data_IF_752071920700
#
_entry.id   IF_752071920700
#
_cell.length_a   1.000
_cell.length_b   1.000
_cell.length_c   1.000
_cell.angle_alpha   90.00
_cell.angle_beta   90.00
_cell.angle_gamma   90.00
#
_symmetry.space_group_name_H-M   'P 1'
#
loop_
_entity.id
_entity.type
_entity.pdbx_description
1 polymer ?
#
# COMPACT_ATOMS: atom_id res chain seq x y z
N UNK A 1 15.10 -18.63 11.96
CA UNK A 1 15.38 -17.65 11.24
C UNK A 1 15.02 -15.97 11.02
N UNK A 2 13.93 -15.56 11.28
CA UNK A 2 13.60 -14.37 11.01
C UNK A 2 13.64 -13.29 12.19
N UNK A 3 13.64 -14.43 13.77
CA UNK A 3 13.55 -14.26 14.98
C UNK A 3 14.75 -13.13 15.41
N UNK A 4 16.20 -13.09 14.82
CA UNK A 4 17.29 -12.76 14.93
C UNK A 4 17.24 -10.89 14.17
N UNK A 5 16.62 -10.70 13.28
CA UNK A 5 16.55 -9.64 12.22
C UNK A 5 15.79 -8.37 13.32
N UNK A 6 14.87 -8.80 14.29
CA UNK A 6 14.12 -8.70 15.33
C UNK A 6 14.86 -8.11 16.73
N UNK A 7 15.89 -9.04 16.85
CA UNK A 7 16.94 -8.56 18.00
C UNK A 7 18.23 -7.83 18.01
N UNK A 8 18.50 -7.50 16.21
CA UNK A 8 19.55 -6.58 16.12
C UNK A 8 19.62 -5.34 16.71
N UNK A 9 20.53 -4.55 17.43
CA UNK A 9 20.15 -3.17 17.93
C UNK A 9 20.15 -2.02 16.90
N UNK A 10 20.85 -2.58 15.59
CA UNK A 10 20.48 -1.67 14.30
C UNK A 10 19.58 -2.51 13.36
N UNK A 11 18.14 -2.08 13.77
CA UNK A 11 17.62 -3.09 12.51
C UNK A 11 17.85 -2.02 11.73
N UNK A 12 17.39 -3.00 10.03
CA UNK A 12 17.44 -2.83 8.67
C UNK A 12 16.80 -1.30 8.74
N UNK A 13 16.89 -0.83 7.49
CA UNK A 13 16.28 0.76 7.10
C UNK A 13 15.02 0.14 6.16
N UNK A 14 15.25 -1.22 5.55
CA UNK A 14 13.87 -1.78 4.33
C UNK A 14 14.16 -3.49 4.91
N UNK A 15 12.92 -4.23 4.49
CA UNK A 15 12.78 -5.33 4.84
C UNK A 15 11.80 -6.19 3.64
N UNK A 16 12.70 -6.16 2.57
CA UNK A 16 11.20 -6.95 1.62
C UNK A 16 11.22 -8.73 1.79
N UNK A 17 10.52 -9.36 2.10
CA UNK A 17 10.34 -11.12 2.47
C UNK A 17 9.15 -11.11 1.22
N UNK A 18 9.34 -11.55 0.00
CA UNK A 18 8.80 -12.92 -0.65
C UNK A 18 8.05 -13.92 0.01
N UNK A 19 6.87 -14.08 0.23
CA UNK A 19 6.30 -15.18 0.86
C UNK A 19 5.40 -16.44 -0.05
N UNK A 20 6.02 -17.13 -0.91
CA UNK A 20 5.39 -18.16 -1.89
C UNK A 20 4.37 -18.81 -1.03
N UNK A 21 3.06 -18.64 -1.04
CA UNK A 21 1.98 -19.14 -0.22
C UNK A 21 1.65 -20.84 -0.04
N UNK A 22 2.20 -21.79 -1.35
CA UNK A 22 2.19 -22.81 -0.92
C UNK A 22 3.42 -23.46 0.10
N UNK A 23 4.40 -22.89 0.23
CA UNK A 23 5.52 -23.35 0.73
C UNK A 23 5.62 -22.81 2.04
N UNK A 24 4.74 -21.79 2.29
CA UNK A 24 4.51 -21.06 3.79
C UNK A 24 3.54 -21.99 4.81
N UNK A 25 2.17 -22.53 3.63
CA UNK A 25 1.34 -23.43 4.16
C UNK A 25 2.15 -24.37 4.64
N UNK A 26 2.84 -25.23 4.01
CA UNK A 26 3.30 -26.48 4.41
C UNK A 26 4.64 -26.03 5.42
N UNK A 27 5.65 -25.05 5.48
CA UNK A 27 6.60 -24.58 7.02
C UNK A 27 5.43 -24.58 8.08
N UNK A 28 4.72 -23.71 7.69
CA UNK A 28 3.34 -23.44 9.03
C UNK A 28 2.75 -24.66 9.62
N UNK A 29 2.32 -25.35 8.85
CA UNK A 29 1.81 -26.65 9.43
C UNK A 29 2.73 -27.84 9.67
N UNK A 30 3.51 -27.99 9.44
CA UNK A 30 5.05 -28.64 10.30
C UNK A 30 5.01 -28.13 11.08
N UNK A 31 5.82 -26.87 11.13
CA UNK A 31 5.98 -26.23 12.10
C UNK A 31 5.40 -26.25 13.29
N UNK A 32 3.94 -26.10 13.44
CA UNK A 32 3.05 -26.27 14.47
C UNK A 32 2.66 -27.31 14.78
N UNK A 33 2.87 -28.72 14.45
CA UNK A 33 3.05 -30.20 14.56
C UNK A 33 4.46 -30.19 15.67
N UNK A 34 5.89 -29.35 15.48
CA UNK A 34 6.41 -29.58 16.41
C UNK A 34 6.38 -28.51 17.38
N UNK A 35 6.79 -29.33 18.63
CA UNK A 35 6.78 -28.26 19.63
C UNK A 35 7.96 -26.60 19.69
N UNK A 36 9.22 -27.39 19.45
CA UNK A 36 9.87 -26.19 19.17
C UNK A 36 9.79 -25.08 17.85
N UNK A 37 9.05 -25.78 16.65
CA UNK A 37 8.54 -24.90 15.65
C UNK A 37 7.21 -24.04 16.42
N UNK A 38 6.58 -24.66 17.26
CA UNK A 38 5.46 -23.62 17.42
C UNK A 38 6.05 -23.02 18.89
N UNK A 39 6.90 -22.41 19.47
CA UNK A 39 7.63 -21.56 20.48
C UNK A 39 8.29 -20.94 19.54
N UNK A 40 8.67 -21.05 18.54
CA UNK A 40 9.17 -20.45 17.69
C UNK A 40 8.45 -19.51 17.14
N UNK A 41 7.22 -19.93 16.59
CA UNK A 41 6.40 -19.31 15.66
C UNK A 41 5.58 -17.88 16.94
N UNK A 42 5.17 -18.86 18.04
CA UNK A 42 4.64 -17.58 18.79
C UNK A 42 5.67 -16.56 19.55
N UNK A 43 6.94 -16.81 19.46
CA UNK A 43 7.98 -15.79 19.25
C UNK A 43 7.99 -14.96 18.39
N UNK A 44 7.62 -14.96 16.96
CA UNK A 44 8.00 -14.97 16.12
C UNK A 44 6.66 -13.77 15.69
N UNK A 45 5.64 -14.24 16.21
CA UNK A 45 3.83 -13.48 15.81
C UNK A 45 4.07 -12.29 17.68
N UNK A 46 4.69 -12.81 18.28
CA UNK A 46 4.56 -12.24 19.88
C UNK A 46 3.22 -13.04 20.15
N UNK A 47 2.09 -13.77 19.79
CA UNK A 47 0.95 -13.83 20.38
C UNK A 47 1.24 -15.57 19.38
N UNK A 48 -0.05 -16.08 20.79
CA UNK A 48 -0.33 -17.81 20.36
C UNK A 48 -1.58 -17.53 19.38
N UNK A 49 -1.94 -16.41 19.47
CA UNK A 49 -3.54 -16.68 18.52
C UNK A 49 -3.34 -17.09 17.06
N UNK A 50 -2.01 -17.59 16.29
CA UNK A 50 -2.24 -18.28 15.34
C UNK A 50 -2.45 -19.74 15.32
N UNK A 51 -2.68 -20.58 16.42
CA UNK A 51 -3.39 -21.99 16.97
C UNK A 51 -4.45 -21.81 16.51
N UNK A 52 -5.34 -20.54 16.42
CA UNK A 52 -6.60 -20.52 16.51
C UNK A 52 -7.11 -20.82 14.98
N UNK A 53 -6.33 -20.41 13.82
CA UNK A 53 -6.40 -20.37 12.50
C UNK A 53 -6.19 -22.02 11.91
N UNK A 54 -5.38 -23.16 13.01
CA UNK A 54 -5.07 -23.83 12.63
C UNK A 54 -6.66 -25.17 13.25
N UNK A 55 -7.31 -24.78 13.95
CA UNK A 55 -8.62 -25.59 14.30
C UNK A 55 -9.52 -25.42 13.25
N UNK A 56 -9.52 -25.21 12.46
CA UNK A 56 -10.71 -24.29 10.99
C UNK A 56 -10.51 -25.63 10.16
N UNK A 57 -10.98 -26.62 10.06
CA UNK A 57 -10.59 -27.78 9.27
C UNK A 57 -11.37 -27.44 8.21
N UNK A 58 -11.25 -26.38 6.94
CA UNK A 58 -12.31 -26.10 5.75
C UNK A 58 -11.36 -24.85 5.42
N UNK A 59 -10.37 -24.86 4.16
CA UNK A 59 -9.18 -23.93 3.64
C UNK A 59 -8.12 -23.60 3.98
N UNK A 60 -7.44 -23.94 3.21
CA UNK A 60 -5.88 -23.91 3.68
C UNK A 60 -5.54 -22.41 3.50
N UNK A 61 -6.37 -21.56 2.80
CA UNK A 61 -5.86 -19.65 2.40
C UNK A 61 -6.16 -18.98 3.42
N UNK A 62 -7.12 -19.16 4.56
CA UNK A 62 -7.59 -18.05 5.43
C UNK A 62 -6.54 -18.55 6.74
N UNK A 63 -5.95 -19.50 6.94
CA UNK A 63 -4.60 -19.56 8.06
C UNK A 63 -3.57 -18.58 7.50
N UNK A 64 -3.39 -18.45 6.48
CA UNK A 64 -2.55 -18.28 5.81
C UNK A 64 -2.22 -16.92 5.91
N UNK A 65 -3.63 -15.74 5.72
CA UNK A 65 -3.87 -14.52 5.44
C UNK A 65 -3.76 -13.99 7.36
N UNK A 66 -4.74 -14.85 7.81
CA UNK A 66 -4.15 -14.30 9.49
C UNK A 66 -2.89 -14.43 10.07
N UNK A 67 -2.34 -15.57 9.34
CA UNK A 67 -0.62 -15.34 9.66
C UNK A 67 -0.06 -14.55 9.57
N UNK A 68 -0.23 -14.27 7.73
CA UNK A 68 0.92 -12.83 7.23
C UNK A 68 0.31 -11.74 8.03
N UNK A 69 -1.23 -11.35 8.40
CA UNK A 69 -1.54 -10.23 9.38
C UNK A 69 -0.88 -9.97 10.86
N UNK A 70 -0.44 -10.74 11.59
CA UNK A 70 0.15 -11.44 12.80
C UNK A 70 1.21 -10.86 12.20
N UNK A 71 2.20 -11.38 11.20
CA UNK A 71 3.13 -11.09 11.33
C UNK A 71 3.63 -9.76 10.94
N UNK A 72 3.00 -9.35 10.14
CA UNK A 72 3.43 -7.52 9.87
C UNK A 72 2.46 -6.46 10.90
N UNK A 73 1.45 -7.41 11.67
CA UNK A 73 1.86 -6.50 13.49
C UNK A 73 2.99 -6.43 13.97
N UNK A 74 3.52 -7.77 14.05
CA UNK A 74 4.80 -7.95 15.13
C UNK A 74 6.09 -7.34 14.16
N UNK A 75 5.77 -6.59 12.96
CA UNK A 75 7.03 -5.72 11.99
C UNK A 75 6.71 -4.54 12.35
N UNK A 76 5.79 -3.81 12.83
CA UNK A 76 5.11 -2.69 12.89
C UNK A 76 5.71 -2.02 14.39
N UNK A 77 6.11 -3.23 15.01
CA UNK A 77 6.87 -2.54 16.06
C UNK A 77 8.40 -1.93 16.06
N UNK A 78 9.18 -2.40 14.88
CA UNK A 78 10.21 -2.07 14.07
C UNK A 78 10.69 -1.21 13.06
N UNK A 79 9.17 -1.18 12.44
CA UNK A 79 8.87 -0.51 10.98
C UNK A 79 7.32 0.52 11.28
N UNK A 80 8.03 1.56 10.77
CA UNK A 80 6.72 2.61 11.17
C UNK A 80 5.88 2.40 9.32
N UNK A 81 6.08 1.80 8.67
CA UNK A 81 5.43 1.60 7.65
C UNK A 81 5.39 -0.65 7.15
N UNK A 82 4.47 -1.06 7.05
CA UNK A 82 4.18 -2.34 6.75
C UNK A 82 3.37 -2.51 5.81
N UNK A 83 4.08 -2.51 4.56
CA UNK A 83 2.80 -3.30 3.42
C UNK A 83 2.88 -4.68 2.65
N UNK A 84 1.64 -5.61 2.55
CA UNK A 84 1.62 -6.34 1.57
C UNK A 84 1.29 -6.55 0.46
N UNK A 85 2.04 -6.51 -0.16
CA UNK A 85 1.56 -6.78 -1.72
C UNK A 85 1.43 -7.69 -2.79
N UNK A 86 0.11 -7.88 -3.26
CA UNK A 86 -0.31 -9.01 -3.86
C UNK A 86 -0.43 -8.70 -5.30
N UNK A 87 0.58 -9.51 -6.01
CA UNK A 87 1.69 -8.96 -7.77
C UNK A 87 0.17 -9.35 -8.04
N UNK A 88 -0.04 -9.04 -9.16
CA UNK A 88 -1.23 -9.95 -10.16
C UNK A 88 -0.19 -10.06 -11.35
N UNK A 89 -0.73 -10.80 -11.91
CA UNK A 89 -0.08 -11.78 -13.33
C UNK A 89 -0.94 -12.10 -14.19
N UNK A 90 -0.86 -11.94 -15.20
CA UNK A 90 -1.26 -12.09 -16.61
C UNK A 90 -1.19 -13.61 -16.40
N UNK A 91 -2.69 -14.45 -17.09
CA UNK A 91 -2.79 -15.97 -16.63
C UNK A 91 -3.08 -16.43 -18.06
N UNK A 92 -3.99 -15.37 -18.43
CA UNK A 92 -5.00 -15.06 -20.08
C UNK A 92 -4.98 -14.15 -20.70
N UNK A 93 -4.93 -13.58 -21.88
CA UNK A 93 -5.19 -12.67 -22.43
C UNK A 93 -6.84 -12.00 -21.75
N UNK A 94 -6.50 -10.48 -21.59
CA UNK A 94 -7.43 -9.92 -20.43
C UNK A 94 -7.68 -10.35 -19.16
N UNK A 95 -6.70 -11.44 -19.06
CA UNK A 95 -7.23 -12.26 -17.81
C UNK A 95 -6.21 -11.89 -16.69
N UNK A 96 -6.55 -11.26 -15.97
CA UNK A 96 -5.13 -10.90 -14.60
C UNK A 96 -5.79 -11.83 -12.89
N UNK A 97 -4.83 -12.64 -12.73
CA UNK A 97 -4.98 -13.21 -11.36
C UNK A 97 -4.36 -12.80 -10.27
N UNK A 98 -4.50 -12.90 -8.91
CA UNK A 98 -3.70 -12.69 -8.13
C UNK A 98 -2.20 -13.52 -8.15
N UNK A 99 -0.74 -13.54 -8.17
CA UNK A 99 -0.30 -14.65 -7.86
C UNK A 99 -0.28 -15.29 -6.40
N UNK A 100 0.10 -16.66 -6.61
CA UNK A 100 0.15 -17.17 -5.47
C UNK A 100 1.82 -16.92 -4.25
N UNK A 101 2.11 -15.85 -4.16
CA UNK A 101 3.04 -15.34 -3.74
C UNK A 101 2.45 -13.89 -3.06
N UNK A 102 3.10 -13.59 -2.01
CA UNK A 102 2.90 -11.87 -1.73
C UNK A 102 4.55 -11.80 -0.93
N UNK A 103 4.09 -9.90 -1.34
CA UNK A 103 5.56 -9.79 -0.72
C UNK A 103 5.02 -8.64 0.44
N UNK A 104 5.67 -8.76 1.58
CA UNK A 104 6.09 -7.98 2.71
C UNK A 104 7.25 -7.17 2.42
N UNK A 105 7.25 -5.60 2.32
CA UNK A 105 7.49 -4.86 2.29
C UNK A 105 7.08 -4.09 3.74
N UNK A 106 8.24 -3.82 4.15
CA UNK A 106 8.57 -3.45 5.42
C UNK A 106 10.02 -1.84 5.61
N UNK A 107 9.52 -0.50 5.93
CA UNK A 107 10.39 0.40 5.76
C UNK A 107 10.30 1.44 6.98
N UNK A 108 11.54 2.14 7.07
CA UNK A 108 11.39 3.36 8.25
C UNK A 108 11.49 4.44 7.74
N UNK A 109 11.73 4.33 5.78
CA UNK A 109 12.22 5.61 5.19
C UNK A 109 10.94 5.99 4.19
N UNK A 110 10.85 7.62 4.59
CA UNK A 110 9.10 7.71 3.66
C UNK A 110 9.82 7.85 1.98
N UNK A 111 10.74 8.16 1.78
CA UNK A 111 10.99 7.88 -0.33
C UNK A 111 11.14 6.60 -0.28
N UNK A 112 11.44 5.40 0.00
CA UNK A 112 11.60 4.10 -0.01
C UNK A 112 9.93 3.61 -0.25
N UNK A 113 9.65 4.17 0.87
CA UNK A 113 7.71 3.43 0.51
C UNK A 113 7.16 4.50 -0.55
N UNK A 114 7.23 5.96 -0.89
CA UNK A 114 6.99 6.14 -1.89
C UNK A 114 7.44 5.70 -3.09
N UNK A 115 8.54 5.09 -3.24
CA UNK A 115 9.39 4.59 -4.70
C UNK A 115 8.57 3.05 -4.78
N UNK A 116 8.52 2.47 -3.77
CA UNK A 116 7.64 0.88 -4.07
C UNK A 116 6.56 1.32 -4.06
N UNK A 117 5.76 1.99 -3.61
CA UNK A 117 4.43 2.41 -4.20
C UNK A 117 4.44 2.79 -5.62
N UNK A 118 5.00 3.85 -5.97
CA UNK A 118 4.98 4.47 -7.32
C UNK A 118 5.48 2.82 -8.40
N UNK A 119 6.11 2.04 -7.81
CA UNK A 119 6.85 0.81 -8.68
C UNK A 119 5.79 0.11 -8.27
N UNK A 120 5.14 -0.38 -7.84
CA UNK A 120 3.75 -1.00 -7.69
C UNK A 120 2.35 -0.83 -8.36
N UNK A 121 2.42 0.68 -8.71
CA UNK A 121 1.10 1.58 -9.16
C UNK A 121 1.96 1.02 -10.55
N UNK A 122 3.19 1.44 -11.03
CA UNK A 122 3.07 1.18 -12.60
C UNK A 122 3.26 -0.53 -13.04
N UNK A 123 3.57 -1.00 -12.32
CA UNK A 123 3.71 -2.48 -12.77
C UNK A 123 1.77 -2.84 -12.69
N UNK A 124 0.95 -2.36 -12.22
CA UNK A 124 0.00 -2.92 -12.22
C UNK A 124 -0.57 -2.55 -13.48
N UNK A 125 -0.44 -1.03 -13.85
CA UNK A 125 -1.27 -0.37 -14.93
C UNK A 125 -0.04 -0.77 -15.76
N UNK A 126 0.78 -1.55 -16.46
CA UNK A 126 1.71 -1.73 -17.43
C UNK A 126 0.83 -3.04 -17.89
N UNK A 127 1.01 -4.23 -16.60
CA UNK A 127 0.47 -5.60 -16.79
C UNK A 127 -1.08 -4.85 -17.79
N UNK A 128 -1.91 -4.12 -17.22
CA UNK A 128 -3.09 -4.25 -17.44
C UNK A 128 -3.23 -4.02 -18.99
N UNK A 129 -2.50 -2.95 -19.16
CA UNK A 129 -1.96 -2.42 -20.75
C UNK A 129 -1.55 -3.43 -21.64
N UNK A 130 -0.75 -4.26 -21.23
CA UNK A 130 -0.06 -5.30 -22.26
C UNK A 130 -1.33 -6.60 -22.03
N UNK A 131 -2.02 -6.80 -21.04
CA UNK A 131 -3.08 -7.98 -21.10
C UNK A 131 -4.50 -7.94 -22.07
N UNK A 132 -4.20 -6.14 -22.97
CA UNK A 132 -5.16 -6.03 -23.77
C UNK A 132 -4.80 -5.77 -24.88
N UNK A 133 -3.53 -5.59 -25.29
CA UNK A 133 -3.12 -5.29 -26.44
C UNK A 133 -3.00 -6.76 -27.66
N UNK A 134 -3.37 -6.66 -28.83
CA UNK A 134 -3.72 -7.31 -30.05
C UNK A 134 -5.21 -8.14 -29.44
N UNK A 135 -5.54 -7.16 -28.65
CA UNK A 135 -7.44 -8.31 -28.90
C UNK A 135 -8.14 -7.55 -29.27
N UNK A 136 -9.67 -7.81 -29.61
CA UNK A 136 -10.45 -6.90 -30.35
C UNK A 136 -11.10 -5.99 -29.51
N UNK A 137 -11.57 -5.12 -29.62
CA UNK A 137 -12.04 -4.06 -29.11
C UNK A 137 -10.76 -3.38 -27.71
N UNK A 138 -9.87 -3.29 -28.02
CA UNK A 138 -8.76 -2.42 -27.20
C UNK A 138 -8.97 -1.34 -26.70
N UNK A 139 -9.91 -0.10 -27.53
CA UNK A 139 -10.36 0.95 -27.09
C UNK A 139 -11.55 0.92 -25.98
N UNK A 140 -12.25 -0.47 -25.93
CA UNK A 140 -13.16 -0.28 -25.34
C UNK A 140 -12.69 -0.94 -23.79
N UNK A 141 -11.82 -1.53 -23.68
CA UNK A 141 -10.81 -1.74 -22.70
C UNK A 141 -9.84 -0.50 -21.99
N UNK A 142 -9.30 0.04 -22.83
CA UNK A 142 -8.63 1.31 -22.28
C UNK A 142 -9.87 2.32 -22.27
N UNK A 143 -11.02 2.46 -22.73
CA UNK A 143 -12.37 3.54 -22.02
C UNK A 143 -12.65 3.35 -20.74
N UNK A 144 -13.06 1.89 -20.13
CA UNK A 144 -13.23 0.96 -19.14
C UNK A 144 -11.89 1.19 -18.23
N UNK A 145 -10.78 1.28 -18.24
CA UNK A 145 -9.60 1.20 -17.78
C UNK A 145 -9.77 2.98 -17.03
N UNK A 146 -9.98 3.55 -18.01
CA UNK A 146 -9.77 5.32 -17.92
C UNK A 146 -10.92 5.53 -16.53
N UNK A 147 -11.77 5.03 -17.13
CA UNK A 147 -13.27 5.63 -15.93
C UNK A 147 -12.91 4.52 -15.06
N UNK A 148 -11.99 3.37 -14.61
CA UNK A 148 -12.18 3.11 -13.56
C UNK A 148 -11.24 3.87 -12.83
N UNK A 149 -10.31 4.34 -13.23
CA UNK A 149 -9.20 5.23 -12.92
C UNK A 149 -9.64 6.66 -12.52
N UNK A 150 -10.89 7.23 -13.06
CA UNK A 150 -11.20 8.30 -12.71
C UNK A 150 -12.06 8.25 -11.61
N UNK A 151 -12.71 7.18 -11.83
CA UNK A 151 -13.48 6.65 -10.00
C UNK A 151 -12.70 6.42 -9.23
N UNK A 152 -11.40 5.64 -8.83
CA UNK A 152 -10.48 5.76 -7.96
C UNK A 152 -9.83 6.92 -7.65
N UNK A 153 -9.49 8.04 -8.91
CA UNK A 153 -9.01 9.62 -8.52
C UNK A 153 -9.97 10.40 -7.74
N UNK A 154 -11.56 10.23 -7.75
CA UNK A 154 -12.78 10.56 -7.46
C UNK A 154 -12.89 10.64 -5.75
N UNK A 155 -12.70 9.38 -5.75
CA UNK A 155 -12.85 8.23 -4.54
C UNK A 155 -11.88 8.91 -3.34
N UNK A 156 -10.53 9.19 -3.91
CA UNK A 156 -9.09 9.70 -3.35
C UNK A 156 -9.27 11.10 -2.92
N UNK A 157 -9.93 12.11 -4.16
CA UNK A 157 -10.15 13.20 -3.37
C UNK A 157 -11.07 13.65 -2.91
N UNK A 158 -12.42 12.74 -2.40
CA UNK A 158 -13.55 12.81 -1.74
C UNK A 158 -12.74 12.69 0.00
N UNK A 159 -11.62 11.88 0.06
CA UNK A 159 -11.30 11.22 1.39
C UNK A 159 -9.91 12.15 1.59
N UNK A 160 -9.13 12.90 1.01
CA UNK A 160 -8.34 13.88 0.85
C UNK A 160 -9.10 15.27 1.57
N UNK A 161 -10.19 15.43 0.61
CA UNK A 161 -11.34 16.02 1.33
C UNK A 161 -11.79 16.54 2.34
N UNK A 162 -12.10 14.71 3.01
CA UNK A 162 -13.52 14.53 4.61
C UNK A 162 -12.32 14.42 5.95
N UNK A 163 -11.10 14.20 5.21
CA UNK A 163 -10.04 13.69 6.06
C UNK A 163 -9.45 15.07 6.65
N UNK A 164 -9.13 15.82 5.57
CA UNK A 164 -8.51 17.47 5.62
C UNK A 164 -9.46 18.23 5.96
N UNK A 165 -10.60 18.34 6.06
CA UNK A 165 -11.60 18.93 7.04
C UNK A 165 -11.75 18.15 8.25
N UNK A 166 -12.08 17.19 8.40
CA UNK A 166 -11.98 16.57 10.27
C UNK A 166 -11.38 16.70 10.97
N UNK A 167 -10.15 16.64 10.54
CA UNK A 167 -8.66 16.65 11.39
C UNK A 167 -7.94 18.00 11.04
N UNK A 168 -8.07 18.99 10.14
CA UNK A 168 -7.85 20.51 10.41
C UNK A 168 -6.34 20.35 9.90
N UNK A 169 -5.80 19.16 9.10
CA UNK A 169 -4.44 19.29 8.83
C UNK A 169 -3.78 19.99 8.07
N UNK A 170 -2.83 21.10 8.40
CA UNK A 170 -2.47 22.11 7.82
C UNK A 170 -1.27 21.74 7.12
N UNK A 171 -0.80 20.24 6.40
CA UNK A 171 0.34 20.59 6.01
C UNK A 171 -0.09 19.54 5.14
N UNK A 172 0.45 19.87 3.48
CA UNK A 172 -0.28 18.84 2.74
C UNK A 172 0.90 17.33 2.90
N UNK A 173 2.11 17.62 3.22
CA UNK A 173 3.08 16.48 3.32
C UNK A 173 2.54 15.24 4.47
N UNK A 174 2.07 16.07 5.71
CA UNK A 174 1.36 15.14 6.54
C UNK A 174 -0.04 14.51 6.32
N UNK A 175 -1.08 15.27 5.45
CA UNK A 175 -1.87 14.33 5.26
C UNK A 175 -1.21 13.57 4.04
N UNK A 176 -0.90 13.75 3.19
CA UNK A 176 -0.45 12.74 2.14
C UNK A 176 0.04 11.25 2.69
N UNK A 177 1.03 11.70 4.00
CA UNK A 177 1.72 10.61 4.78
C UNK A 177 0.73 9.87 5.29
N UNK A 178 -0.49 10.26 5.83
CA UNK A 178 -1.73 9.60 6.47
C UNK A 178 -2.55 8.82 5.47
N UNK A 179 -2.39 9.03 4.48
CA UNK A 179 -3.45 8.65 3.29
C UNK A 179 -2.15 7.41 2.47
N UNK A 180 -1.36 7.32 2.50
CA UNK A 180 -0.19 6.65 1.70
C UNK A 180 -0.87 5.55 2.45
N UNK A 181 -0.41 4.86 3.57
CA UNK A 181 -0.84 3.60 3.71
C UNK A 181 -2.08 2.44 3.34
N UNK A 182 -3.21 3.42 3.14
CA UNK A 182 -4.71 3.27 2.90
C UNK A 182 -4.58 2.94 1.38
N UNK A 183 -4.44 3.72 -0.09
CA UNK A 183 -4.12 3.74 -1.18
C UNK A 183 -2.70 3.17 -1.89
N UNK A 184 -1.96 2.34 -1.43
CA UNK A 184 -0.70 1.93 -0.86
C UNK A 184 -1.11 0.89 -2.91
N UNK A 185 -0.37 0.89 -3.71
CA UNK A 185 -0.41 0.43 -4.70
C UNK A 185 -1.52 0.73 -5.62
N UNK A 186 -1.92 1.91 -5.61
CA UNK A 186 -3.07 1.72 -6.22
C UNK A 186 -3.38 4.04 -6.74
N UNK A 187 -2.82 4.89 -6.00
CA UNK A 187 -2.24 5.93 -6.57
C UNK A 187 -0.88 6.41 -6.60
N UNK A 188 -0.50 6.89 -7.69
CA UNK A 188 1.08 7.12 -7.71
C UNK A 188 1.55 9.11 -6.82
N UNK A 189 2.49 8.84 -6.82
CA UNK A 189 2.64 10.17 -5.85
C UNK A 189 2.51 11.43 -6.47
N UNK A 190 2.11 10.92 -7.96
CA UNK A 190 1.74 12.54 -8.82
C UNK A 190 0.15 12.49 -8.68
N UNK A 191 -0.67 11.41 -8.72
CA UNK A 191 -2.19 11.44 -8.97
C UNK A 191 -2.26 11.84 -7.12
N UNK A 192 -1.68 12.17 -6.23
CA UNK A 192 -2.26 12.84 -5.07
C UNK A 192 -1.55 14.37 -5.42
N UNK A 193 -0.52 14.53 -5.68
CA UNK A 193 -0.30 15.61 -6.49
C UNK A 193 -1.06 16.28 -7.21
N UNK A 194 -1.84 15.81 -8.22
CA UNK A 194 -3.09 16.50 -9.65
C UNK A 194 -3.90 17.18 -8.49
N UNK A 195 -4.59 15.86 -7.52
CA UNK A 195 -5.69 15.77 -6.46
C UNK A 195 -5.54 16.97 -5.92
N UNK A 196 -4.45 17.69 -5.20
CA UNK A 196 -4.45 18.52 -4.31
C UNK A 196 -4.00 20.04 -5.14
N UNK A 197 -4.02 19.87 -6.48
CA UNK A 197 -3.67 20.73 -7.42
C UNK A 197 -5.32 21.54 -7.45
N UNK A 198 -6.11 20.46 -8.30
CA UNK A 198 -7.13 20.60 -8.34
C UNK A 198 -8.14 21.11 -7.33
N UNK A 199 -7.88 20.75 -6.25
CA UNK A 199 -8.83 21.07 -4.83
C UNK A 199 -8.46 22.57 -4.81
N UNK A 200 -7.40 23.09 -5.36
CA UNK A 200 -6.66 24.17 -4.75
C UNK A 200 -7.40 25.50 -6.17
N UNK A 201 -7.55 24.85 -7.12
CA UNK A 201 -8.55 25.76 -8.37
C UNK A 201 -9.66 25.23 -8.17
N UNK A 202 -10.32 24.73 -7.69
CA UNK A 202 -11.68 24.70 -7.40
C UNK A 202 -11.82 25.28 -6.29
N UNK A 203 -10.93 26.13 -5.85
CA UNK A 203 -11.00 26.92 -4.07
C UNK A 203 -12.03 25.72 -2.80
N UNK A 204 -12.08 24.62 -2.71
CA UNK A 204 -11.69 23.91 -2.06
C UNK A 204 -11.11 24.28 -0.41
N UNK A 205 -9.63 23.96 -1.29
CA UNK A 205 -8.43 24.28 0.14
C UNK A 205 -8.11 26.11 -0.52
N UNK A 206 -7.68 26.15 0.33
CA UNK A 206 -6.47 27.80 -0.04
C UNK A 206 -5.25 27.34 0.47
N UNK A 207 -4.37 27.68 -0.29
CA UNK A 207 -2.78 27.30 0.17
C UNK A 207 -2.45 28.62 -0.01
N UNK A 208 -1.69 28.95 1.84
CA UNK A 208 -1.02 29.73 1.69
C UNK A 208 0.71 29.48 1.65
N UNK A 209 0.80 30.45 0.39
CA UNK A 209 2.34 29.86 -0.47
C UNK A 209 3.44 30.67 0.65
N UNK A 210 4.82 30.34 1.24
CA UNK A 210 5.42 30.89 1.67
C UNK A 210 6.53 31.33 0.51
N UNK A 211 6.60 30.91 -0.11
CA UNK A 211 7.60 30.92 -1.29
C UNK A 211 6.89 31.66 -2.33
N UNK A 212 7.63 32.75 -3.13
CA UNK A 212 7.08 33.31 -4.10
C UNK A 212 6.73 32.61 -5.33
N UNK A 213 6.03 32.87 -6.50
CA UNK A 213 5.51 32.23 -7.75
C UNK A 213 6.92 32.10 -8.30
N UNK A 214 7.19 30.43 -7.85
CA UNK A 214 8.38 29.95 -9.37
C UNK A 214 8.11 29.31 -10.46
N UNK A 215 7.05 29.92 -10.93
CA UNK A 215 6.77 29.40 -12.30
C UNK A 215 5.03 29.71 -12.51
N UNK A 216 4.52 29.00 -13.14
CA UNK A 216 2.40 28.75 -13.12
C UNK A 216 2.16 28.34 -12.09
N UNK A 217 1.12 28.98 -11.54
CA UNK A 217 0.76 29.26 -9.97
C UNK A 217 -0.49 27.83 -10.23
N UNK A 218 -1.03 27.16 -11.24
CA UNK A 218 -1.83 26.42 -11.45
C UNK A 218 -1.56 25.26 -11.14
N UNK A 219 -0.29 24.84 -11.22
CA UNK A 219 0.43 23.50 -11.46
C UNK A 219 1.31 23.33 -10.10
N UNK A 220 1.25 24.55 -8.97
CA UNK A 220 1.69 24.47 -7.60
C UNK A 220 1.90 23.71 -6.95
N UNK A 221 2.52 22.30 -6.36
CA UNK A 221 2.26 21.54 -5.24
C UNK A 221 2.54 22.04 -3.57
N UNK A 222 1.86 22.35 -3.08
CA UNK A 222 2.27 22.57 -1.38
C UNK A 222 3.45 21.88 -0.82
N UNK A 223 4.58 22.33 -0.30
CA UNK A 223 5.59 22.07 -0.03
C UNK A 223 5.57 21.57 1.75
N UNK A 224 6.53 21.80 2.21
CA UNK A 224 6.56 21.20 3.47
C UNK A 224 6.05 22.67 4.71
N UNK A 225 6.46 23.69 3.97
CA UNK A 225 6.46 25.04 4.66
C UNK A 225 5.22 26.05 4.41
N UNK A 226 4.12 25.34 3.42
CA UNK A 226 3.01 25.92 2.71
C UNK A 226 1.67 25.30 3.85
N UNK A 227 0.73 26.35 3.75
CA UNK A 227 -0.53 25.93 5.04
C UNK A 227 -1.35 26.02 3.82
N UNK A 228 -2.18 24.55 4.30
CA UNK A 228 -3.51 24.67 3.92
C UNK A 228 -4.80 25.08 4.60
N UNK A 229 -5.60 25.73 3.79
CA UNK A 229 -6.53 26.27 4.87
C UNK A 229 -8.20 25.73 3.90
N UNK A 230 -8.59 24.52 4.65
CA UNK A 230 -10.07 23.63 4.77
C UNK A 230 -10.74 24.93 4.51
N UNK A 231 -11.68 24.81 3.17
CA UNK A 231 -13.08 25.90 3.52
C UNK A 231 -13.96 24.72 4.26
N UNK A 232 -14.79 24.85 5.07
CA UNK A 232 -15.64 24.56 5.67
C UNK A 232 -17.20 24.79 4.82
N UNK A 233 -17.93 23.79 4.29
CA UNK A 233 -18.70 24.03 3.87
C UNK A 233 -20.04 24.51 5.36
#
# INVERSE_FOLDING_TARGET
>A
DLLPLYQRKTAPTELCFLVPHQQAEMRLLSSSRNPVGAAALTTLLRTDRWKAFLSEGGGTTPLLDGVLDLFMASMQQHFLWVQRIAFPLQVRPAVIETAPYSLIFATRSKDSLASMNDAVCLYRRRLSLQSHRGLLGEEWFVAQQQERFAEELQQLRQHILRQGRAQRIRRWPDLRQQLFPTYFGQCTLRDYDEVICSLIEQGEVRCEWRRGPAGDESQRVPGNEDMLLWKMV
#
